data_IF_148338553722
#
_entry.id   IF_148338553722
#
_cell.length_a   1.000
_cell.length_b   1.000
_cell.length_c   1.000
_cell.angle_alpha   90.00
_cell.angle_beta   90.00
_cell.angle_gamma   90.00
#
_symmetry.space_group_name_H-M   'P 1'
#
loop_
_entity.id
_entity.type
_entity.pdbx_description
1 polymer ?
#
# COMPACT_ATOMS: atom_id res chain seq x y z
N UNK A 1 -29.50 3.42 38.01
CA UNK A 1 -29.19 3.34 36.63
C UNK A 1 -29.49 1.95 35.96
N UNK A 2 -30.30 1.99 34.92
CA UNK A 2 -30.30 0.52 34.30
C UNK A 2 -29.51 0.58 33.08
N UNK A 3 -28.49 -0.23 33.46
CA UNK A 3 -27.30 -0.78 32.36
C UNK A 3 -28.18 -1.32 31.10
N UNK A 4 -28.46 -0.64 30.19
CA UNK A 4 -28.94 -1.14 28.64
C UNK A 4 -28.06 -1.75 28.40
N UNK A 5 -28.27 -3.18 28.24
CA UNK A 5 -27.45 -4.59 27.62
C UNK A 5 -27.43 -4.29 26.27
N UNK A 6 -26.11 -4.38 25.84
CA UNK A 6 -26.33 -4.11 24.27
C UNK A 6 -26.46 -5.42 23.77
N UNK A 7 -27.68 -5.39 22.62
CA UNK A 7 -28.12 -6.51 21.96
C UNK A 7 -27.73 -6.50 20.27
N UNK A 8 -26.75 -7.18 20.01
CA UNK A 8 -26.92 -7.30 18.40
C UNK A 8 -27.89 -7.90 17.63
N UNK A 9 -28.32 -6.75 16.85
CA UNK A 9 -29.56 -7.30 15.56
C UNK A 9 -28.78 -8.17 14.54
N UNK A 10 -29.06 -9.08 14.37
CA UNK A 10 -28.21 -9.82 12.89
C UNK A 10 -28.65 -9.70 11.88
N UNK A 11 -29.53 -9.12 11.75
CA UNK A 11 -30.25 -8.46 10.51
C UNK A 11 -29.42 -7.13 10.10
N UNK A 12 -29.56 -6.33 10.87
CA UNK A 12 -28.88 -4.92 10.84
C UNK A 12 -27.53 -4.86 11.62
N UNK A 13 -26.32 -5.76 11.91
CA UNK A 13 -25.49 -5.42 12.54
C UNK A 13 -24.47 -4.21 12.60
N UNK A 14 -24.80 -3.64 13.93
CA UNK A 14 -24.10 -2.04 14.23
C UNK A 14 -23.19 -2.40 15.42
N UNK A 15 -22.46 -1.60 15.38
CA UNK A 15 -21.76 -1.51 16.69
C UNK A 15 -22.54 -0.69 17.74
N UNK A 16 -22.33 -0.34 18.92
CA UNK A 16 -22.69 0.10 19.97
C UNK A 16 -22.78 1.75 20.13
N UNK A 17 -23.56 2.63 20.39
CA UNK A 17 -23.31 3.89 20.35
C UNK A 17 -22.02 4.62 20.99
N UNK A 18 -21.32 5.40 21.31
CA UNK A 18 -20.22 5.52 21.87
C UNK A 18 -20.45 5.69 23.46
N UNK A 19 -21.73 6.55 23.67
CA UNK A 19 -22.37 6.64 24.96
C UNK A 19 -22.43 5.26 25.26
N UNK A 20 -23.25 4.31 24.95
CA UNK A 20 -22.84 2.43 25.39
C UNK A 20 -21.75 2.13 25.69
N UNK A 21 -20.86 2.46 24.42
CA UNK A 21 -19.45 1.87 24.91
C UNK A 21 -18.27 2.38 25.92
N UNK A 22 -18.96 3.66 26.14
CA UNK A 22 -17.97 4.03 26.82
C UNK A 22 -18.62 4.04 28.31
N UNK A 23 -19.84 2.80 28.51
CA UNK A 23 -20.46 3.01 30.16
C UNK A 23 -20.17 1.35 29.87
N UNK A 24 -19.49 0.72 29.29
CA UNK A 24 -18.97 -0.79 29.38
C UNK A 24 -17.75 -0.66 30.31
N UNK A 25 -18.08 -2.17 30.42
CA UNK A 25 -16.98 -2.74 31.25
C UNK A 25 -15.73 -3.28 29.99
N UNK A 26 -14.35 -3.68 30.44
CA UNK A 26 -13.62 -3.66 29.41
C UNK A 26 -13.59 -5.43 28.76
N UNK A 27 -14.24 -5.82 29.54
CA UNK A 27 -14.78 -7.60 29.27
C UNK A 27 -15.96 -7.68 28.48
N UNK A 28 -17.22 -6.40 28.42
CA UNK A 28 -18.31 -6.17 27.62
C UNK A 28 -17.86 -5.88 25.93
N UNK A 29 -16.76 -5.08 26.39
CA UNK A 29 -16.20 -4.55 24.99
C UNK A 29 -15.80 -5.38 24.39
N UNK A 30 -15.00 -6.17 25.12
CA UNK A 30 -14.34 -7.09 23.68
C UNK A 30 -14.99 -8.25 23.17
N UNK A 31 -16.05 -8.55 24.23
CA UNK A 31 -17.60 -9.67 24.03
C UNK A 31 -18.09 -8.74 22.89
N UNK A 32 -18.43 -7.57 22.76
CA UNK A 32 -19.24 -6.88 21.43
C UNK A 32 -18.54 -6.77 20.61
N UNK A 33 -17.06 -6.70 20.57
CA UNK A 33 -16.26 -6.71 19.25
C UNK A 33 -16.31 -8.18 18.61
N UNK A 34 -16.26 -9.21 19.27
CA UNK A 34 -16.15 -10.48 19.17
C UNK A 34 -17.40 -11.22 18.48
N UNK A 35 -18.30 -10.19 19.10
CA UNK A 35 -20.22 -10.79 18.62
C UNK A 35 -20.20 -9.85 16.92
N UNK A 36 -19.85 -9.05 17.00
CA UNK A 36 -19.73 -8.11 15.92
C UNK A 36 -18.97 -9.08 14.63
N UNK A 37 -20.16 -8.86 13.21
CA UNK A 37 -19.87 -10.18 12.06
C UNK A 37 -18.72 -9.47 11.68
N UNK A 38 -17.74 -10.72 11.33
CA UNK A 38 -16.16 -10.39 10.41
C UNK A 38 -16.18 -10.62 8.88
N UNK A 39 -17.64 -12.00 8.87
CA UNK A 39 -17.51 -12.36 7.66
C UNK A 39 -19.69 -11.92 7.06
N UNK A 40 -19.47 -10.75 6.10
CA UNK A 40 -20.58 -10.51 5.66
C UNK A 40 -21.28 -11.68 4.55
N UNK A 41 -22.84 -11.44 4.66
CA UNK A 41 -23.59 -12.28 3.67
C UNK A 41 -23.32 -11.70 2.44
N UNK A 42 -22.48 -12.32 1.27
CA UNK A 42 -22.31 -12.12 0.47
C UNK A 42 -23.73 -11.85 -0.82
N UNK A 43 -23.73 -10.33 -0.62
CA UNK A 43 -24.73 -9.45 -1.22
C UNK A 43 -23.86 -9.20 -2.29
N UNK A 44 -22.65 -9.01 -2.85
CA UNK A 44 -21.79 -8.90 -3.70
C UNK A 44 -22.15 -10.44 -5.23
N UNK A 45 -22.12 -9.92 -6.40
CA UNK A 45 -21.50 -10.81 -7.25
C UNK A 45 -19.73 -10.93 -7.18
N UNK A 46 -19.40 -12.21 -8.02
CA UNK A 46 -18.19 -12.76 -7.70
C UNK A 46 -17.51 -11.33 -8.69
N UNK A 47 -16.11 -11.11 -8.01
CA UNK A 47 -15.34 -9.79 -8.11
C UNK A 47 -14.55 -10.35 -9.75
N UNK A 48 -14.71 -9.61 -10.78
CA UNK A 48 -13.87 -9.93 -12.01
C UNK A 48 -12.72 -9.11 -11.95
N UNK A 49 -11.57 -9.80 -12.72
CA UNK A 49 -9.94 -9.23 -12.85
C UNK A 49 -10.17 -7.42 -12.87
N UNK A 50 -11.15 -7.13 -13.47
CA UNK A 50 -10.97 -5.43 -14.01
C UNK A 50 -11.31 -5.05 -12.59
N UNK A 51 -12.14 -5.28 -11.95
CA UNK A 51 -11.96 -4.70 -10.61
C UNK A 51 -11.38 -5.20 -9.01
N UNK A 52 -11.06 -6.47 -9.57
CA UNK A 52 -9.67 -6.93 -8.24
C UNK A 52 -8.34 -6.70 -8.72
N UNK A 53 -7.84 -6.22 -9.91
CA UNK A 53 -6.30 -6.05 -10.21
C UNK A 53 -6.25 -4.77 -9.40
N UNK A 54 -7.17 -3.64 -10.05
CA UNK A 54 -6.63 -1.96 -9.10
C UNK A 54 -6.57 -2.21 -8.16
N UNK A 55 -7.84 -2.67 -7.30
CA UNK A 55 -7.58 -2.94 -5.81
C UNK A 55 -5.73 -3.75 -5.37
N UNK A 56 -5.68 -4.62 -5.94
CA UNK A 56 -4.88 -5.25 -5.40
C UNK A 56 -3.21 -4.17 -5.99
N UNK A 57 -3.64 -3.82 -6.96
CA UNK A 57 -2.06 -3.04 -7.41
C UNK A 57 -2.01 -1.62 -6.66
N UNK A 58 -3.15 -1.19 -5.91
CA UNK A 58 -3.12 -0.28 -5.28
C UNK A 58 -2.97 -0.47 -3.57
N UNK A 59 -3.10 -1.70 -3.10
CA UNK A 59 -3.11 -1.91 -1.72
C UNK A 59 -1.09 -2.26 -1.78
N UNK A 60 -0.70 -3.29 -2.73
CA UNK A 60 0.37 -3.26 -2.59
C UNK A 60 1.63 -2.39 -2.94
N UNK A 61 1.08 -1.32 -3.26
CA UNK A 61 1.97 -0.16 -3.94
C UNK A 61 1.81 0.61 -2.68
N UNK A 62 0.78 1.21 -1.68
CA UNK A 62 1.38 1.38 -0.49
C UNK A 62 1.48 1.08 0.72
N UNK A 63 1.60 -0.13 0.75
CA UNK A 63 1.94 -0.90 1.60
C UNK A 63 3.56 -0.89 0.98
N UNK A 64 4.02 -1.40 0.39
CA UNK A 64 5.53 -0.98 0.22
C UNK A 64 6.17 0.60 0.34
N UNK A 65 5.16 1.28 -0.34
CA UNK A 65 5.73 3.05 0.14
C UNK A 65 6.11 3.21 1.47
N UNK A 66 4.45 2.64 2.44
CA UNK A 66 4.58 3.30 3.53
C UNK A 66 5.47 2.49 4.24
N UNK A 67 5.62 1.03 4.26
CA UNK A 67 7.29 0.38 4.95
C UNK A 67 8.09 1.11 4.61
N UNK A 68 8.74 1.50 3.28
CA UNK A 68 10.16 2.43 3.01
C UNK A 68 10.03 3.53 3.31
N UNK A 69 8.99 4.36 4.01
CA UNK A 69 9.23 5.33 4.96
C UNK A 69 9.71 5.32 6.41
N UNK A 70 8.71 4.15 6.95
CA UNK A 70 8.88 4.15 8.18
C UNK A 70 7.46 4.55 8.74
N UNK A 71 6.55 4.68 7.74
CA UNK A 71 5.14 5.46 8.19
C UNK A 71 4.34 4.28 8.87
N UNK A 72 4.02 4.22 10.32
CA UNK A 72 3.09 3.19 10.52
C UNK A 72 1.47 3.20 9.72
N UNK A 73 1.15 2.67 9.15
CA UNK A 73 -0.38 2.52 8.34
C UNK A 73 -1.04 0.85 8.18
N UNK A 74 -2.32 0.94 8.19
CA UNK A 74 -3.05 -0.51 8.74
C UNK A 74 -4.02 0.24 6.72
N UNK A 75 -3.54 -0.75 6.48
CA UNK A 75 -4.01 -1.18 4.52
C UNK A 75 -5.09 -2.11 4.77
N UNK A 76 -5.94 -2.42 3.97
CA UNK A 76 -6.89 -3.35 4.09
C UNK A 76 -8.24 -2.90 2.98
N UNK A 77 -8.31 -4.19 2.06
CA UNK A 77 -9.30 -4.43 1.27
C UNK A 77 -10.40 -4.89 1.91
N UNK A 78 -11.66 -4.41 1.73
CA UNK A 78 -12.71 -4.78 1.86
C UNK A 78 -13.40 -5.81 3.58
N UNK A 79 -12.71 -4.96 4.56
CA UNK A 79 -12.54 -5.20 5.59
C UNK A 79 -13.90 -4.33 6.37
N UNK A 80 -14.73 -5.03 7.05
CA UNK A 80 -16.00 -4.79 7.58
C UNK A 80 -15.65 -3.66 8.62
N UNK A 81 -16.25 -2.23 8.73
CA UNK A 81 -15.86 -1.32 9.14
C UNK A 81 -16.94 -0.90 9.98
N UNK A 82 -17.12 -0.57 11.55
CA UNK A 82 -18.15 -0.31 12.22
C UNK A 82 -18.12 1.14 12.91
N UNK A 83 -18.62 1.84 12.46
CA UNK A 83 -18.92 3.23 13.30
C UNK A 83 -20.01 3.17 14.06
N UNK A 84 -19.39 4.01 15.50
CA UNK A 84 -20.87 3.76 16.84
C UNK A 84 -22.48 3.51 15.96
N UNK A 85 -23.49 2.95 16.36
CA UNK A 85 -24.56 3.45 15.52
C UNK A 85 -24.95 3.50 14.07
N UNK A 86 -23.75 3.23 13.13
CA UNK A 86 -23.89 3.17 11.99
C UNK A 86 -24.12 2.05 11.30
N UNK A 87 -24.75 1.69 10.42
CA UNK A 87 -24.63 0.77 9.46
C UNK A 87 -23.14 0.07 8.85
N UNK A 88 -23.00 -0.93 9.35
CA UNK A 88 -21.85 -1.30 8.42
C UNK A 88 -21.13 -1.14 6.90
N UNK A 89 -20.13 -0.45 6.59
CA UNK A 89 -19.67 -1.42 5.26
C UNK A 89 -18.40 -1.48 4.80
N UNK A 90 -17.98 -1.94 3.87
CA UNK A 90 -16.75 -2.72 3.63
C UNK A 90 -16.26 -1.77 2.08
N UNK A 91 -15.21 -0.85 2.03
CA UNK A 91 -14.99 -0.30 1.24
C UNK A 91 -13.88 -1.36 0.51
N UNK A 92 -13.61 -1.26 -0.58
CA UNK A 92 -12.23 -1.37 -1.83
C UNK A 92 -11.31 -1.56 -1.25
N UNK A 93 -10.93 -0.53 -0.66
CA UNK A 93 -9.64 -0.43 -0.07
C UNK A 93 -9.63 0.54 1.33
N UNK A 94 -9.40 0.91 2.14
CA UNK A 94 -8.99 2.15 3.64
C UNK A 94 -7.50 1.57 3.70
N UNK A 95 -7.27 2.99 4.16
CA UNK A 95 -6.14 3.23 4.82
C UNK A 95 -6.12 4.26 6.46
N UNK A 96 -5.85 3.41 7.39
CA UNK A 96 -5.33 4.06 8.88
C UNK A 96 -4.52 4.20 8.90
N UNK A 97 -4.23 5.93 9.06
CA UNK A 97 -2.53 6.20 9.41
C UNK A 97 -1.80 6.13 10.87
N UNK A 98 -0.97 5.66 11.48
CA UNK A 98 -0.28 5.75 12.88
C UNK A 98 -0.88 5.09 13.54
N UNK A 99 -1.41 4.20 13.02
CA UNK A 99 -1.76 2.88 14.27
C UNK A 99 -0.91 1.85 14.07
N UNK A 100 -0.91 0.80 15.19
CA UNK A 100 -0.53 -0.21 15.39
C UNK A 100 -0.41 -0.89 14.51
N UNK A 101 0.49 -1.88 13.68
CA UNK A 101 0.06 -2.92 12.65
C UNK A 101 -0.21 -4.18 13.44
N UNK A 102 -0.73 -4.89 12.23
CA UNK A 102 -1.63 -6.06 13.01
C UNK A 102 -2.71 -7.04 12.05
N UNK A 103 -2.68 -8.06 12.36
CA UNK A 103 -4.03 -8.25 11.32
C UNK A 103 -5.28 -7.85 11.88
N UNK A 104 -6.52 -7.84 11.19
CA UNK A 104 -7.75 -7.57 11.76
C UNK A 104 -9.02 -8.29 10.87
N UNK A 105 -9.91 -8.48 11.35
CA UNK A 105 -10.90 -9.18 10.93
C UNK A 105 -12.22 -8.05 10.36
N UNK A 106 -11.86 -7.52 10.99
CA UNK A 106 -12.88 -5.89 10.96
C UNK A 106 -12.21 -4.86 11.73
N UNK A 107 -12.48 -3.84 11.40
CA UNK A 107 -12.25 -2.44 11.82
C UNK A 107 -13.37 -1.75 12.79
N UNK A 108 -13.29 -1.73 14.38
CA UNK A 108 -14.41 -1.73 15.13
C UNK A 108 -13.79 0.04 15.62
N UNK A 109 -14.18 0.89 15.02
CA UNK A 109 -13.83 2.89 15.49
C UNK A 109 -13.91 2.56 17.12
N UNK A 110 -14.61 2.54 17.93
CA UNK A 110 -14.92 2.32 19.57
C UNK A 110 -13.79 1.58 19.88
N UNK A 111 -13.71 0.56 19.26
CA UNK A 111 -12.35 -0.42 19.89
C UNK A 111 -11.00 -0.08 19.49
N UNK A 112 -10.73 0.44 18.37
CA UNK A 112 -9.56 1.20 17.54
C UNK A 112 -9.21 2.65 18.43
N UNK A 113 -9.93 3.31 18.49
CA UNK A 113 -10.39 4.69 19.21
C UNK A 113 -9.77 5.42 18.38
N UNK A 114 -9.90 5.06 17.00
CA UNK A 114 -9.74 5.34 15.82
C UNK A 114 -10.74 5.54 14.67
N UNK A 115 -11.08 6.40 13.79
CA UNK A 115 -12.18 6.26 12.26
C UNK A 115 -11.07 5.85 11.13
N UNK A 116 -11.49 6.00 10.13
CA UNK A 116 -11.20 5.51 8.96
C UNK A 116 -10.32 6.91 8.29
N UNK A 117 -8.89 6.85 7.78
CA UNK A 117 -8.41 8.48 7.30
C UNK A 117 -8.75 8.29 6.00
N UNK A 118 -8.87 7.41 4.93
CA UNK A 118 -8.37 7.51 3.58
C UNK A 118 -9.68 6.06 3.04
N UNK A 119 -10.68 6.18 2.22
CA UNK A 119 -11.16 5.18 1.39
C UNK A 119 -11.17 5.43 0.17
N UNK A 120 -10.36 4.84 -0.70
CA UNK A 120 -11.10 4.22 -2.30
C UNK A 120 -11.87 3.22 -2.64
N UNK A 121 -12.67 3.69 -3.62
CA UNK A 121 -14.00 2.98 -3.97
C UNK A 121 -13.70 2.46 -5.60
N UNK A 122 -13.49 1.31 -5.92
CA UNK A 122 -13.61 1.21 -7.64
C UNK A 122 -14.90 0.62 -8.07
N UNK A 123 -15.29 1.06 -8.83
CA UNK A 123 -16.75 0.93 -9.99
C UNK A 123 -16.87 0.88 -11.34
N UNK A 124 -17.59 -0.21 -11.48
CA UNK A 124 -17.86 -1.04 -12.63
C UNK A 124 -18.73 -0.32 -13.83
N UNK A 125 -19.89 0.14 -12.74
CA UNK A 125 -21.18 0.44 -13.13
C UNK A 125 -22.04 1.51 -13.17
N UNK A 126 -22.29 2.15 -14.15
CA UNK A 126 -23.19 3.55 -13.91
C UNK A 126 -24.41 3.91 -12.89
N UNK A 127 -24.78 2.66 -12.99
CA UNK A 127 -26.04 2.10 -12.32
C UNK A 127 -25.96 2.64 -10.52
N UNK A 128 -24.73 2.28 -9.63
CA UNK A 128 -23.74 2.90 -8.44
C UNK A 128 -24.07 4.46 -8.41
N UNK A 129 -24.57 5.35 -9.48
CA UNK A 129 -24.28 6.54 -8.58
C UNK A 129 -25.09 6.86 -7.51
N UNK A 130 -26.56 6.90 -7.46
CA UNK A 130 -27.07 6.96 -6.02
C UNK A 130 -26.23 6.64 -4.71
N UNK A 131 -25.94 5.40 -4.88
CA UNK A 131 -25.07 4.78 -3.86
C UNK A 131 -23.39 5.69 -3.78
N UNK A 132 -22.90 5.67 -4.74
CA UNK A 132 -21.65 6.83 -4.92
C UNK A 132 -22.21 8.13 -4.07
N UNK A 133 -23.41 9.08 -4.37
CA UNK A 133 -24.06 10.02 -3.74
C UNK A 133 -24.61 9.85 -2.13
N UNK A 134 -24.68 8.95 -2.04
CA UNK A 134 -25.10 8.09 -0.47
C UNK A 134 -23.91 7.83 0.12
N UNK A 135 -22.36 7.67 0.16
CA UNK A 135 -21.54 7.23 0.32
C UNK A 135 -20.79 8.62 0.35
N UNK A 136 -20.71 9.93 -0.54
CA UNK A 136 -20.11 10.44 -0.09
C UNK A 136 -20.68 11.40 0.90
N UNK A 137 -22.21 11.31 1.35
CA UNK A 137 -22.64 12.59 2.58
C UNK A 137 -22.62 11.24 3.97
N UNK A 138 -22.45 10.10 3.77
CA UNK A 138 -22.24 9.35 4.68
C UNK A 138 -20.76 9.28 5.07
N UNK A 139 -19.27 9.65 4.46
CA UNK A 139 -18.32 9.48 4.88
C UNK A 139 -17.76 10.59 5.61
N UNK A 140 -18.64 11.74 4.66
CA UNK A 140 -18.44 12.97 5.09
C UNK A 140 -18.58 13.31 6.66
N UNK A 141 -20.22 12.62 6.84
CA UNK A 141 -20.72 12.29 8.41
C UNK A 141 -20.01 11.98 9.37
N UNK A 142 -19.54 10.62 9.09
CA UNK A 142 -18.35 9.97 9.66
C UNK A 142 -17.13 10.46 9.53
N UNK A 143 -16.82 11.43 9.27
CA UNK A 143 -15.57 12.13 9.52
C UNK A 143 -14.45 11.40 9.01
N UNK A 144 -14.52 10.85 7.85
CA UNK A 144 -13.72 10.15 7.16
C UNK A 144 -12.54 11.99 6.38
N UNK A 145 -11.59 11.53 6.47
CA UNK A 145 -10.68 13.16 5.81
C UNK A 145 -10.88 13.34 4.01
N UNK A 146 -10.36 11.76 3.80
CA UNK A 146 -10.80 11.85 2.60
C UNK A 146 -11.13 10.45 1.61
N UNK A 147 -12.06 10.35 0.54
CA UNK A 147 -12.53 9.62 -0.05
C UNK A 147 -12.41 9.75 -1.75
N UNK A 148 -12.03 9.07 -2.39
CA UNK A 148 -11.86 8.79 -3.65
C UNK A 148 -12.63 7.20 -4.52
N UNK A 149 -12.40 7.77 -5.60
CA UNK A 149 -13.73 6.74 -6.49
C UNK A 149 -12.75 7.02 -7.77
N UNK A 150 -12.72 5.39 -8.05
CA UNK A 150 -12.03 5.23 -9.41
C UNK A 150 -13.04 4.76 -10.44
N UNK A 151 -13.80 5.26 -11.19
CA UNK A 151 -14.72 4.78 -12.16
C UNK A 151 -14.28 4.39 -13.22
N UNK A 152 -14.42 3.55 -13.69
CA UNK A 152 -13.38 2.68 -14.67
C UNK A 152 -14.33 2.44 -15.75
N UNK A 153 -15.63 2.51 -15.62
CA UNK A 153 -16.50 2.67 -16.82
C UNK A 153 -16.17 3.88 -17.73
N UNK A 154 -16.32 5.64 -16.52
CA UNK A 154 -15.74 6.70 -17.18
C UNK A 154 -14.46 6.98 -17.65
N UNK A 155 -13.82 6.31 -16.82
CA UNK A 155 -12.20 6.24 -16.71
C UNK A 155 -11.53 7.29 -16.31
N UNK A 156 -12.63 7.84 -15.30
CA UNK A 156 -12.38 9.08 -14.09
C UNK A 156 -11.92 8.87 -12.90
N UNK A 157 -10.75 9.69 -12.19
CA UNK A 157 -11.11 9.70 -11.07
C UNK A 157 -11.99 10.61 -10.04
N UNK A 158 -12.51 10.21 -9.08
CA UNK A 158 -13.34 11.95 -8.05
C UNK A 158 -12.97 11.41 -7.04
N UNK A 159 -12.07 12.91 -6.25
CA UNK A 159 -12.27 12.86 -5.13
C UNK A 159 -12.95 13.87 -4.41
N UNK A 160 -12.79 13.49 -3.08
CA UNK A 160 -13.54 14.47 -1.88
C UNK A 160 -12.65 14.84 -1.01
N UNK A 161 -12.48 15.57 -0.66
CA UNK A 161 -11.93 15.57 1.04
C UNK A 161 -13.03 16.32 1.63
N UNK A 162 -12.67 16.06 3.32
CA UNK A 162 -13.34 16.71 4.30
C UNK A 162 -12.89 18.21 4.51
N UNK A 163 -13.90 19.11 4.42
CA UNK A 163 -13.72 20.46 4.77
C UNK A 163 -14.18 20.53 6.62
N UNK A 164 -13.17 20.66 7.65
CA UNK A 164 -13.31 20.72 8.84
C UNK A 164 -14.67 21.68 9.65
N UNK A 165 -14.58 22.92 8.94
CA UNK A 165 -15.18 23.95 9.60
C UNK A 165 -16.58 23.38 9.01
N UNK A 166 -16.96 22.50 8.03
CA UNK A 166 -18.73 22.64 7.55
C UNK A 166 -18.56 21.45 7.49
N UNK A 167 -18.36 20.29 7.99
CA UNK A 167 -17.96 18.93 8.36
C UNK A 167 -19.28 18.10 6.99
N UNK A 168 -18.52 18.66 5.84
CA UNK A 168 -19.43 18.51 4.22
C UNK A 168 -17.65 18.16 3.42
N UNK A 169 -17.90 17.34 2.26
CA UNK A 169 -16.75 17.18 1.38
C UNK A 169 -16.45 18.20 0.43
N UNK A 170 -15.91 18.71 0.24
CA UNK A 170 -15.39 19.52 -0.95
C UNK A 170 -14.53 18.47 -2.40
N UNK A 171 -15.12 18.50 -3.50
CA UNK A 171 -14.08 18.38 -4.28
C UNK A 171 -12.51 18.43 -4.62
N UNK A 172 -12.09 17.10 -4.44
CA UNK A 172 -10.52 17.47 -5.25
C UNK A 172 -10.05 17.74 -6.11
N UNK A 173 -9.44 18.87 -6.84
CA UNK A 173 -9.53 19.78 -8.07
C UNK A 173 -8.43 19.04 -8.79
N UNK A 174 -8.01 18.61 -9.50
CA UNK A 174 -6.88 17.90 -9.74
C UNK A 174 -6.16 18.73 -10.66
N UNK A 175 -4.95 18.77 -10.65
CA UNK A 175 -3.71 19.14 -11.22
C UNK A 175 -3.04 18.58 -12.38
N UNK A 176 -3.45 19.15 -13.22
CA UNK A 176 -2.34 18.77 -14.67
C UNK A 176 -2.79 17.22 -14.58
N UNK A 177 -4.26 16.94 -14.36
CA UNK A 177 -4.27 15.46 -14.19
C UNK A 177 -3.80 14.76 -13.15
N UNK A 178 -3.46 15.04 -12.12
CA UNK A 178 -3.47 14.61 -10.92
C UNK A 178 -4.08 15.32 -9.68
N UNK A 179 -4.80 14.01 -8.73
CA UNK A 179 -5.55 14.18 -7.16
C UNK A 179 -4.28 13.78 -6.54
N UNK A 180 -4.43 15.18 -5.63
CA UNK A 180 -3.30 15.36 -4.57
C UNK A 180 -4.65 14.55 -3.49
N UNK A 181 -4.23 13.55 -2.56
CA UNK A 181 -3.92 13.16 -1.27
C UNK A 181 -3.24 13.88 0.00
N UNK A 182 -3.58 14.27 0.84
CA UNK A 182 -3.18 14.81 1.76
C UNK A 182 -3.20 13.79 2.58
N UNK A 183 -4.05 13.18 3.14
CA UNK A 183 -3.56 12.14 3.87
C UNK A 183 -2.52 10.86 3.61
N UNK A 184 -2.68 10.61 2.34
CA UNK A 184 -1.58 9.70 1.97
C UNK A 184 -0.42 10.98 1.67
N UNK A 185 -0.63 11.94 1.28
CA UNK A 185 0.89 12.45 0.88
C UNK A 185 1.44 12.01 -0.38
N UNK A 186 0.83 11.79 -1.23
CA UNK A 186 0.77 11.18 -2.54
C UNK A 186 -0.50 11.59 -3.61
N UNK A 187 0.21 11.63 -5.01
CA UNK A 187 -0.35 12.50 -6.86
C UNK A 187 -1.46 10.93 -6.51
N UNK A 188 -2.64 11.04 -6.76
CA UNK A 188 -3.45 10.04 -7.60
C UNK A 188 -3.10 10.23 -8.98
N UNK A 189 -2.84 9.01 -10.06
CA UNK A 189 -3.48 9.61 -11.32
C UNK A 189 -4.06 7.93 -12.04
N UNK A 190 -4.47 8.16 -13.06
CA UNK A 190 -5.72 7.53 -13.82
C UNK A 190 -4.59 6.88 -14.84
N UNK A 191 -3.57 5.80 -14.81
CA UNK A 191 -3.33 5.16 -15.64
C UNK A 191 -3.94 3.92 -16.47
N UNK A 192 -3.30 3.47 -17.30
CA UNK A 192 -4.51 2.43 -18.37
C UNK A 192 -5.65 1.83 -17.67
N UNK A 193 -6.49 2.47 -16.78
CA UNK A 193 -7.57 2.07 -16.16
C UNK A 193 -7.24 1.58 -14.69
N UNK A 194 -6.36 2.11 -14.21
CA UNK A 194 -6.10 1.98 -12.87
C UNK A 194 -5.44 3.38 -12.23
N UNK A 195 -5.56 2.97 -10.44
CA UNK A 195 -4.66 4.31 -10.01
C UNK A 195 -3.49 3.89 -10.05
N UNK A 196 -2.22 5.04 -10.33
CA UNK A 196 -0.66 5.24 -10.32
C UNK A 196 -0.96 6.61 -9.25
N UNK A 197 -0.17 5.97 -7.85
CA UNK A 197 0.56 6.75 -6.68
C UNK A 197 1.81 7.18 -7.27
N UNK A 198 2.05 8.46 -6.81
CA UNK A 198 3.13 9.38 -7.15
C UNK A 198 3.60 9.71 -6.27
N UNK A 199 5.17 9.84 -6.30
CA UNK A 199 5.52 11.07 -4.53
C UNK A 199 5.95 12.07 -5.31
N UNK A 200 5.48 13.76 -5.40
CA UNK A 200 5.90 14.28 -6.38
C UNK A 200 5.95 13.91 -7.45
N UNK A 201 7.35 13.86 -8.56
CA UNK A 201 7.38 13.20 -9.84
C UNK A 201 7.43 11.89 -9.69
N UNK A 202 8.02 11.15 -8.95
CA UNK A 202 8.47 9.81 -8.93
C UNK A 202 7.22 8.77 -8.75
N UNK A 203 6.75 7.71 -9.79
CA UNK A 203 5.38 6.83 -9.22
C UNK A 203 5.86 5.70 -8.37
N UNK A 204 5.04 5.17 -7.58
CA UNK A 204 5.24 4.35 -7.07
C UNK A 204 5.21 3.16 -7.62
N UNK A 205 6.66 2.29 -7.48
CA UNK A 205 6.36 0.95 -8.56
C UNK A 205 6.06 0.09 -8.02
N UNK A 206 5.26 -0.69 -8.82
CA UNK A 206 4.34 -1.99 -8.07
C UNK A 206 5.00 -3.41 -8.40
N UNK A 207 4.77 -3.82 -7.86
CA UNK A 207 5.66 -5.35 -7.49
C UNK A 207 6.42 -5.79 -8.67
N UNK A 208 5.87 -5.66 -10.48
CA UNK A 208 5.69 -6.51 -10.91
C UNK A 208 7.08 -5.57 -12.14
N UNK A 209 7.21 -4.54 -11.68
CA UNK A 209 8.11 -3.14 -12.04
C UNK A 209 9.40 -3.49 -11.08
N UNK A 210 9.34 -3.47 -10.00
CA UNK A 210 10.46 -3.93 -9.05
C UNK A 210 10.94 -5.09 -9.28
N UNK A 211 10.40 -6.48 -9.19
CA UNK A 211 10.96 -7.67 -9.92
C UNK A 211 12.13 -7.47 -11.30
N UNK A 212 10.95 -6.76 -12.24
CA UNK A 212 11.56 -6.54 -13.44
C UNK A 212 13.06 -6.00 -13.61
N UNK A 213 13.01 -5.02 -12.69
CA UNK A 213 14.05 -3.93 -12.24
C UNK A 213 15.19 -4.46 -11.62
N UNK A 214 14.99 -5.63 -10.68
CA UNK A 214 15.80 -6.55 -9.39
C UNK A 214 16.62 -7.19 -10.75
N UNK A 215 15.53 -7.84 -11.76
CA UNK A 215 16.17 -8.63 -12.54
C UNK A 215 17.33 -8.07 -13.58
N UNK A 216 16.89 -7.15 -14.05
CA UNK A 216 17.74 -6.48 -15.09
C UNK A 216 19.63 -6.08 -13.80
N UNK A 217 19.00 -5.57 -12.57
CA UNK A 217 20.40 -5.30 -12.13
C UNK A 217 20.97 -6.47 -11.51
N UNK A 218 20.55 -7.78 -11.35
CA UNK A 218 21.05 -9.15 -11.14
C UNK A 218 22.05 -9.36 -12.45
N UNK A 219 21.08 -9.42 -13.74
CA UNK A 219 22.00 -9.54 -14.77
C UNK A 219 22.97 -8.98 -15.31
N UNK A 220 23.16 -7.44 -14.79
CA UNK A 220 24.06 -6.14 -14.83
C UNK A 220 25.45 -6.63 -14.07
N UNK A 221 25.00 -7.37 -12.68
CA UNK A 221 25.95 -7.66 -11.69
C UNK A 221 26.40 -8.65 -12.56
N UNK A 222 25.95 -9.97 -12.71
CA UNK A 222 26.53 -11.52 -13.18
C UNK A 222 27.34 -10.97 -14.36
N UNK A 223 27.28 -10.17 -15.73
CA UNK A 223 27.88 -9.93 -16.52
C UNK A 223 29.04 -9.36 -16.06
N UNK A 224 28.97 -8.18 -15.53
CA UNK A 224 29.99 -7.63 -14.86
C UNK A 224 31.22 -8.19 -13.92
N UNK A 225 30.79 -9.68 -12.70
CA UNK A 225 31.39 -10.60 -12.10
C UNK A 225 32.42 -10.98 -13.21
N UNK A 226 31.73 -11.62 -14.84
CA UNK A 226 32.03 -12.66 -15.51
C UNK A 226 33.57 -11.93 -16.20
N UNK A 227 33.26 -10.77 -16.50
CA UNK A 227 34.43 -9.78 -17.11
C UNK A 227 35.24 -9.08 -16.31
N UNK A 228 35.08 -9.05 -14.67
CA UNK A 228 36.42 -8.68 -14.12
C UNK A 228 36.90 -10.12 -13.58
N UNK A 229 36.59 -11.43 -13.15
CA UNK A 229 37.54 -13.19 -13.71
C UNK A 229 37.92 -12.72 -15.31
N UNK A 230 37.66 -12.53 -16.26
CA UNK A 230 38.43 -12.58 -17.04
C UNK A 230 39.49 -11.76 -17.28
N UNK A 231 39.25 -10.77 -16.86
CA UNK A 231 40.61 -9.46 -16.49
C UNK A 231 41.25 -10.20 -15.49
N UNK A 232 40.82 -11.08 -14.55
CA UNK A 232 41.97 -11.17 -13.36
C UNK A 232 42.79 -12.40 -14.22
N UNK A 233 42.14 -13.23 -15.14
CA UNK A 233 42.80 -14.32 -15.32
C UNK A 233 44.13 -13.86 -16.74
N UNK A 234 43.54 -13.22 -17.24
CA UNK A 234 44.66 -12.47 -17.91
C UNK A 234 45.54 -11.60 -17.47
N UNK A 235 45.39 -10.92 -16.49
CA UNK A 235 46.32 -10.40 -15.87
C UNK A 235 47.46 -10.90 -15.15
N UNK A 236 47.02 -12.24 -14.20
CA UNK A 236 47.08 -13.58 -13.74
C UNK A 236 48.60 -13.78 -15.10
N UNK A 237 47.69 -14.43 -16.36
CA UNK A 237 48.52 -15.30 -17.25
C UNK A 237 50.03 -14.07 -17.70
N UNK A 238 49.61 -12.68 -17.83
CA UNK A 238 50.73 -11.78 -17.84
C UNK A 238 51.77 -11.62 -16.65
N UNK A 239 51.24 -11.77 -15.56
CA UNK A 239 52.22 -12.02 -14.37
C UNK A 239 53.07 -13.05 -14.82
N UNK A 240 52.22 -14.82 -14.33
CA UNK A 240 53.16 -15.94 -15.04
C UNK A 240 54.36 -15.34 -15.99
N UNK A 241 54.19 -15.04 -17.08
CA UNK A 241 54.79 -15.09 -18.24
C UNK A 241 55.50 -13.79 -18.06
N UNK A 242 55.17 -13.14 -17.37
CA UNK A 242 56.82 -12.24 -16.97
C UNK A 242 57.63 -12.90 -15.82
N UNK A 243 57.32 -13.18 -15.25
CA UNK A 243 58.02 -14.11 -13.63
C UNK A 243 58.89 -14.94 -14.68
N UNK A 244 58.71 -16.06 -15.73
CA UNK A 244 59.52 -16.75 -16.51
C UNK A 244 60.15 -16.14 -17.41
N UNK A 245 59.61 -14.70 -17.71
CA UNK A 245 61.28 -13.90 -18.88
C UNK A 245 61.92 -13.67 -17.79
N UNK A 246 61.51 -13.18 -16.73
CA UNK A 246 62.52 -12.19 -15.64
C UNK A 246 63.87 -13.51 -15.28
N UNK A 247 62.95 -14.60 -15.01
CA UNK A 247 63.63 -16.07 -14.07
C UNK A 247 64.97 -16.85 -15.32
N UNK A 248 64.44 -16.68 -16.23
CA UNK A 248 65.24 -17.07 -17.89
C UNK A 248 66.39 -15.92 -18.05
N UNK A 249 66.15 -14.72 -17.79
CA UNK A 249 66.96 -13.63 -17.89
C UNK A 249 67.93 -13.47 -17.20
N UNK A 250 67.75 -14.09 -15.42
CA UNK A 250 68.73 -13.93 -14.44
C UNK A 250 69.38 -14.90 -14.77
N UNK A 251 69.01 -15.99 -15.56
CA UNK A 251 69.76 -16.98 -15.51
C UNK A 251 70.98 -17.37 -16.23
N UNK A 252 70.53 -16.74 -17.10
CA UNK A 252 71.36 -15.99 -18.55
C UNK A 252 72.46 -15.12 -18.24
N UNK A 253 72.05 -14.39 -16.88
CA UNK A 253 72.83 -13.36 -16.32
C UNK A 253 74.14 -14.02 -15.85
N UNK A 254 73.43 -15.15 -14.69
CA UNK A 254 74.33 -15.76 -14.08
C UNK A 254 75.75 -16.73 -14.85
N UNK A 255 75.00 -17.29 -15.94
CA UNK A 255 75.86 -17.96 -17.03
C UNK A 255 76.61 -16.88 -17.56
N UNK A 256 76.76 -15.64 -17.79
CA UNK A 256 77.84 -15.04 -18.11
C UNK A 256 78.54 -14.11 -17.18
N UNK A 257 78.32 -14.87 -15.95
CA UNK A 257 78.88 -14.57 -14.44
C UNK A 257 78.56 -12.64 -14.27
N UNK A 258 77.18 -12.44 -14.23
CA UNK A 258 76.96 -11.18 -14.10
C UNK A 258 75.84 -11.68 -13.00
N UNK A 259 75.37 -11.06 -11.93
CA UNK A 259 75.01 -11.04 -10.60
C UNK A 259 73.52 -10.34 -11.32
N UNK A 260 72.23 -11.12 -11.72
CA UNK A 260 71.10 -10.35 -11.78
C UNK A 260 70.54 -9.43 -10.37
N UNK A 261 71.08 -9.58 -9.27
CA UNK A 261 70.68 -8.68 -8.29
C UNK A 261 71.59 -7.46 -7.67
N UNK A 262 72.93 -7.49 -8.42
CA UNK A 262 73.76 -5.88 -8.97
C UNK A 262 73.61 -5.22 -9.80
#
# INVERSE_FOLDING_TARGET
MSVVSYRLDPDDPRAPSQEQWDAMAEDERKRVVAMLPSELPRRTMPEGDPHRIPKVKATEALEEFFRRMGRRVYLSAELPVYYPDEPWFAPDLIAVLDVEPGLRDKWVVASEGKGIDFILEITLSGDRRKDLERNVARFAKLGVPEYFILDLRAQRIVGYRLDPPHGAYVPVVPQAGRWASEVLGLDLVLERGRIRFFAGSAPLLEADELIARLSTMVDELVRKEAMLEEELATTERRATTAEERAAKLAQRLRDMGVDPDD
#
